data_IF_751180622107
#
_entry.id   IF_751180622107
#
_cell.length_a   1.000
_cell.length_b   1.000
_cell.length_c   1.000
_cell.angle_alpha   90.00
_cell.angle_beta   90.00
_cell.angle_gamma   90.00
#
_symmetry.space_group_name_H-M   'P 1'
#
loop_
_entity.id
_entity.type
_entity.pdbx_description
1 polymer ?
#
# COMPACT_ATOMS: atom_id res chain seq x y z
N UNK A 1 -11.65 -8.97 16.33
CA UNK A 1 -12.57 -10.32 15.61
C UNK A 1 -12.76 -9.96 14.01
N UNK A 2 -12.46 -10.99 13.56
CA UNK A 2 -12.93 -10.70 11.85
C UNK A 2 -14.44 -10.66 11.75
N UNK A 3 -14.87 -10.21 11.04
CA UNK A 3 -16.31 -9.72 10.84
C UNK A 3 -16.36 -11.75 9.83
N UNK A 4 -17.75 -12.15 10.22
CA UNK A 4 -17.86 -13.52 8.83
C UNK A 4 -17.92 -13.49 7.68
N UNK A 5 -18.49 -12.19 7.12
CA UNK A 5 -18.11 -12.05 5.36
C UNK A 5 -16.83 -12.63 5.32
N UNK A 6 -16.07 -11.27 5.99
CA UNK A 6 -14.40 -11.33 5.96
C UNK A 6 -13.51 -13.08 5.85
N UNK A 7 -14.44 -13.32 7.22
CA UNK A 7 -14.08 -14.73 7.13
C UNK A 7 -14.08 -15.96 6.00
N UNK A 8 -15.88 -15.84 6.07
CA UNK A 8 -16.32 -16.63 4.66
C UNK A 8 -15.80 -16.45 2.91
N UNK A 9 -15.21 -15.00 2.90
CA UNK A 9 -14.36 -14.49 2.15
C UNK A 9 -12.72 -15.70 1.86
N UNK A 10 -12.35 -15.52 3.04
CA UNK A 10 -10.91 -16.22 2.97
C UNK A 10 -10.80 -17.31 3.30
N UNK A 11 -11.94 -17.89 3.67
CA UNK A 11 -12.24 -19.68 3.86
C UNK A 11 -12.53 -20.09 2.28
N UNK A 12 -13.22 -19.34 1.23
CA UNK A 12 -13.68 -19.37 -0.14
C UNK A 12 -12.44 -19.35 -0.59
N UNK A 13 -11.70 -18.53 -0.28
CA UNK A 13 -10.67 -18.19 -1.47
C UNK A 13 -9.33 -18.93 -0.94
N UNK A 14 -9.25 -19.54 0.19
CA UNK A 14 -8.54 -21.22 0.68
C UNK A 14 -8.63 -22.45 -0.09
N UNK A 15 -10.13 -22.45 -0.27
CA UNK A 15 -10.70 -23.47 -1.06
C UNK A 15 -10.38 -23.88 -2.80
N UNK A 16 -10.34 -22.59 -2.91
CA UNK A 16 -10.10 -22.38 -4.57
C UNK A 16 -8.90 -22.26 -5.31
N UNK A 17 -8.03 -21.85 -4.17
CA UNK A 17 -6.61 -22.26 -4.16
C UNK A 17 -5.92 -23.66 -3.92
N UNK A 18 -7.14 -23.96 -3.30
CA UNK A 18 -6.72 -25.66 -3.03
C UNK A 18 -7.18 -26.82 -3.96
N UNK A 19 -8.28 -26.42 -4.89
CA UNK A 19 -8.76 -26.57 -6.20
C UNK A 19 -7.79 -26.32 -7.22
N UNK A 20 -7.08 -25.66 -6.80
CA UNK A 20 -5.54 -25.35 -8.07
C UNK A 20 -5.61 -24.04 -8.70
N UNK A 21 -6.48 -23.43 -8.48
CA UNK A 21 -6.49 -21.62 -8.76
C UNK A 21 -5.45 -20.95 -8.26
N UNK A 22 -4.70 -20.29 -9.35
CA UNK A 22 -4.13 -19.13 -8.88
C UNK A 22 -4.87 -17.89 -8.10
N UNK A 23 -3.99 -17.06 -7.47
CA UNK A 23 -4.29 -15.96 -6.94
C UNK A 23 -5.36 -14.72 -7.75
N UNK A 24 -4.77 -14.92 -9.16
CA UNK A 24 -5.78 -13.73 -10.02
C UNK A 24 -6.91 -14.43 -10.26
N UNK A 25 -7.10 -15.64 -10.11
CA UNK A 25 -8.18 -16.37 -10.92
C UNK A 25 -9.19 -16.45 -9.76
N UNK A 26 -8.95 -16.72 -8.93
CA UNK A 26 -9.53 -16.25 -7.54
C UNK A 26 -10.06 -14.95 -7.36
N UNK A 27 -9.51 -13.73 -7.50
CA UNK A 27 -9.80 -12.06 -7.49
C UNK A 27 -10.54 -11.77 -8.25
N UNK A 28 -10.59 -12.96 -9.72
CA UNK A 28 -10.97 -12.35 -11.02
C UNK A 28 -12.65 -13.13 -10.48
N UNK A 29 -12.95 -14.24 -9.80
CA UNK A 29 -13.67 -14.61 -9.72
C UNK A 29 -14.82 -13.81 -8.43
N UNK A 30 -14.17 -13.42 -7.49
CA UNK A 30 -14.22 -12.59 -6.63
C UNK A 30 -14.98 -11.56 -7.42
N UNK A 31 -14.62 -10.95 -7.93
CA UNK A 31 -14.71 -9.82 -8.81
C UNK A 31 -16.36 -9.40 -9.22
N UNK A 32 -16.30 -10.88 -10.00
CA UNK A 32 -17.76 -11.21 -10.94
C UNK A 32 -18.62 -11.43 -10.03
N UNK A 33 -18.12 -12.06 -8.82
CA UNK A 33 -19.29 -12.40 -7.59
C UNK A 33 -20.22 -10.83 -7.27
N UNK A 34 -19.28 -10.57 -7.34
CA UNK A 34 -19.31 -8.81 -6.62
C UNK A 34 -19.99 -7.93 -7.57
N UNK A 35 -20.17 -8.10 -8.87
CA UNK A 35 -20.40 -7.61 -10.20
C UNK A 35 -19.71 -6.15 -10.43
N UNK A 36 -18.68 -6.28 -9.89
CA UNK A 36 -17.62 -5.03 -10.49
C UNK A 36 -17.16 -5.35 -12.02
N UNK A 37 -17.87 -4.76 -12.51
CA UNK A 37 -17.84 -4.99 -14.01
C UNK A 37 -16.66 -3.82 -14.68
N UNK A 38 -16.59 -2.87 -14.24
CA UNK A 38 -16.32 -1.78 -14.57
C UNK A 38 -14.84 -1.53 -13.87
N UNK A 39 -14.02 -2.37 -13.25
CA UNK A 39 -12.63 -2.40 -12.70
C UNK A 39 -11.91 -3.99 -13.29
N UNK A 40 -10.77 -3.49 -13.31
CA UNK A 40 -9.91 -5.49 -13.12
C UNK A 40 -8.95 -4.67 -12.08
N UNK A 41 -9.49 -6.05 -11.19
CA UNK A 41 -8.34 -6.33 -10.49
C UNK A 41 -7.38 -6.97 -10.25
N UNK A 42 -6.18 -6.69 -9.96
CA UNK A 42 -4.92 -7.36 -9.84
C UNK A 42 -3.91 -7.56 -8.78
N UNK A 43 -3.89 -9.03 -7.94
CA UNK A 43 -3.18 -9.08 -6.93
C UNK A 43 -1.51 -8.70 -7.30
N UNK A 44 -0.65 -7.97 -6.67
CA UNK A 44 0.44 -7.82 -7.03
C UNK A 44 1.33 -9.31 -7.43
N UNK A 45 1.34 -9.85 -7.08
CA UNK A 45 1.86 -11.52 -7.86
C UNK A 45 1.06 -12.31 -7.46
N UNK A 46 1.00 -13.69 -8.07
CA UNK A 46 0.28 -14.83 -7.47
C UNK A 46 0.91 -15.97 -6.42
N UNK A 47 2.07 -15.24 -5.91
CA UNK A 47 3.22 -15.81 -4.86
C UNK A 47 2.81 -15.97 -3.60
N UNK A 48 3.18 -16.25 -2.71
CA UNK A 48 2.97 -15.85 -1.05
C UNK A 48 3.69 -15.51 -0.50
N UNK A 49 3.65 -14.08 -0.47
CA UNK A 49 4.70 -12.88 0.28
C UNK A 49 4.35 -12.85 1.47
N UNK A 50 4.95 -12.86 2.32
CA UNK A 50 4.80 -12.70 3.63
C UNK A 50 5.45 -11.47 4.33
N UNK A 51 4.82 -10.58 5.06
CA UNK A 51 5.57 -9.57 6.17
C UNK A 51 6.00 -9.90 7.32
N UNK A 52 7.18 -9.88 7.36
CA UNK A 52 7.93 -10.29 8.90
C UNK A 52 8.40 -8.69 9.23
N UNK A 53 8.46 -8.40 11.19
CA UNK A 53 9.08 -7.67 11.71
C UNK A 53 10.09 -7.76 12.33
N UNK A 54 10.99 -7.56 12.47
CA UNK A 54 12.50 -7.97 13.29
C UNK A 54 11.99 -6.68 14.49
N UNK A 55 12.29 -7.54 15.02
CA UNK A 55 12.42 -6.53 16.83
C UNK A 55 13.98 -7.31 17.22
N UNK A 56 14.55 -6.34 18.19
CA UNK A 56 15.10 -6.38 18.91
C UNK A 56 15.67 -7.95 19.20
N UNK A 57 15.04 -8.32 20.01
CA UNK A 57 14.14 -10.12 20.10
C UNK A 57 14.36 -11.04 19.31
N UNK A 58 13.62 -10.75 18.50
CA UNK A 58 12.66 -11.78 17.40
C UNK A 58 12.39 -10.93 16.21
N UNK A 59 11.97 -12.06 14.77
CA UNK A 59 11.90 -11.90 14.24
C UNK A 59 9.84 -12.27 14.20
N UNK A 60 9.25 -11.26 13.47
CA UNK A 60 7.84 -11.79 14.31
C UNK A 60 6.64 -11.92 12.42
N UNK A 61 5.73 -12.47 12.36
CA UNK A 61 5.01 -12.45 11.08
C UNK A 61 4.07 -11.24 11.65
N UNK A 62 3.84 -10.52 10.48
CA UNK A 62 3.14 -9.36 10.81
C UNK A 62 1.78 -9.21 11.66
N UNK A 63 1.12 -10.81 11.15
CA UNK A 63 -0.55 -10.95 11.65
C UNK A 63 0.01 -10.85 13.27
N UNK A 64 1.03 -11.65 13.45
CA UNK A 64 1.14 -11.55 15.06
C UNK A 64 1.38 -10.86 15.93
N UNK A 65 2.42 -9.55 14.87
CA UNK A 65 2.91 -8.68 15.21
C UNK A 65 1.86 -7.70 16.03
N UNK A 66 0.95 -7.70 14.81
CA UNK A 66 -0.56 -6.71 14.77
C UNK A 66 -1.34 -7.03 16.05
N UNK A 67 -1.42 -8.27 16.16
CA UNK A 67 -2.98 -9.22 16.93
C UNK A 67 -2.51 -9.58 18.41
N UNK A 68 -0.95 -10.14 18.50
CA UNK A 68 -0.88 -10.63 19.69
C UNK A 68 0.01 -9.60 20.48
N UNK A 69 0.28 -9.16 19.40
CA UNK A 69 2.00 -8.05 20.30
C UNK A 69 0.70 -6.75 19.86
N UNK A 70 0.04 -6.44 19.55
CA UNK A 70 -0.57 -4.86 19.16
C UNK A 70 0.33 -4.11 18.95
N UNK A 71 1.45 -4.34 18.40
CA UNK A 71 2.22 -3.29 17.44
C UNK A 71 3.18 -2.49 18.97
N UNK A 72 3.25 -3.24 19.97
CA UNK A 72 4.39 -2.85 20.92
C UNK A 72 5.65 -2.44 21.12
N UNK A 73 6.19 -4.04 20.39
CA UNK A 73 7.80 -4.25 19.83
C UNK A 73 8.40 -3.18 19.30
N UNK A 74 9.66 -2.62 19.31
CA UNK A 74 10.30 -1.15 18.86
C UNK A 74 10.42 -2.43 17.30
N UNK A 75 10.11 -1.83 16.07
CA UNK A 75 10.66 -2.13 15.09
C UNK A 75 11.89 -1.75 14.68
N UNK A 76 12.89 -2.80 14.11
CA UNK A 76 13.96 -2.34 13.51
C UNK A 76 14.14 -2.75 12.62
N UNK A 77 13.78 -3.66 11.33
CA UNK A 77 13.50 -4.01 10.08
C UNK A 77 12.15 -4.77 9.94
N UNK A 78 11.91 -4.29 8.91
CA UNK A 78 10.45 -5.18 8.06
C UNK A 78 11.17 -5.56 6.90
N UNK A 79 10.56 -6.84 6.33
CA UNK A 79 11.20 -7.47 5.17
C UNK A 79 10.31 -8.29 4.81
N UNK A 80 10.23 -8.87 3.33
CA UNK A 80 8.66 -9.50 2.75
C UNK A 80 9.84 -10.47 2.46
N UNK A 81 9.43 -11.71 2.78
CA UNK A 81 9.84 -13.07 2.24
C UNK A 81 9.09 -13.19 1.02
N UNK A 82 9.71 -14.04 0.39
CA UNK A 82 9.63 -14.87 -0.86
C UNK A 82 9.50 -13.48 -2.26
N UNK A 83 9.65 -12.26 -1.45
CA UNK A 83 9.52 -10.83 -2.53
C UNK A 83 10.03 -11.25 -4.07
N UNK A 84 11.82 -11.18 -3.63
CA UNK A 84 12.88 -11.65 -4.59
C UNK A 84 12.09 -12.69 -5.81
N UNK A 85 11.65 -13.80 -5.07
CA UNK A 85 11.19 -14.69 -6.05
C UNK A 85 9.68 -14.94 -7.11
N UNK A 86 8.61 -13.51 -6.96
CA UNK A 86 7.44 -13.44 -7.14
C UNK A 86 7.61 -13.02 -8.11
N UNK A 87 6.84 -13.21 -9.33
CA UNK A 87 6.51 -11.98 -10.74
C UNK A 87 5.03 -11.60 -10.28
N UNK A 88 4.89 -10.51 -10.70
CA UNK A 88 4.14 -9.71 -11.45
C UNK A 88 2.74 -10.28 -11.76
N UNK A 89 1.89 -10.35 -11.37
CA UNK A 89 0.64 -10.73 -11.88
C UNK A 89 0.36 -10.17 -13.64
N UNK A 90 0.29 -11.55 -14.50
CA UNK A 90 0.10 -11.46 -15.72
C UNK A 90 -0.67 -10.08 -16.23
N UNK A 91 0.29 -9.60 -17.08
CA UNK A 91 -0.38 -8.27 -17.53
C UNK A 91 -0.68 -7.27 -17.02
N UNK A 92 -0.01 -6.88 -15.61
CA UNK A 92 0.18 -5.93 -15.26
C UNK A 92 0.86 -4.70 -15.37
N UNK A 93 2.15 -5.26 -15.88
CA UNK A 93 3.37 -4.34 -16.41
C UNK A 93 2.71 -3.64 -17.41
N UNK A 94 2.47 -4.01 -18.25
CA UNK A 94 2.05 -3.77 -19.06
C UNK A 94 0.61 -2.83 -19.12
N UNK A 95 0.07 -3.06 -18.32
CA UNK A 95 -1.06 -2.18 -17.97
C UNK A 95 -0.83 -1.05 -17.18
N UNK A 96 0.37 -0.79 -16.59
CA UNK A 96 1.28 0.45 -15.44
C UNK A 96 1.83 1.27 -17.01
N UNK A 97 2.53 0.46 -17.40
CA UNK A 97 3.17 1.22 -18.86
C UNK A 97 2.31 1.88 -19.34
N UNK A 98 0.96 1.29 -19.91
CA UNK A 98 -0.05 2.16 -20.98
C UNK A 98 -1.41 3.00 -20.21
N UNK A 99 -1.14 2.70 -18.79
CA UNK A 99 -1.57 4.23 -18.29
C UNK A 99 -1.58 5.38 -18.39
N UNK A 100 -2.39 6.18 -18.00
CA UNK A 100 -2.48 7.60 -18.64
C UNK A 100 -1.94 8.67 -17.18
N UNK A 101 -3.02 7.76 -16.29
CA UNK A 101 -2.81 8.34 -14.67
C UNK A 101 -2.72 6.99 -13.63
N UNK A 102 -1.24 7.12 -12.67
CA UNK A 102 -1.21 6.11 -11.63
C UNK A 102 -1.71 6.66 -10.69
N UNK A 103 -2.44 6.19 -9.66
CA UNK A 103 -3.16 6.70 -7.99
C UNK A 103 -2.53 5.81 -7.44
N UNK A 104 -1.72 6.24 -6.21
CA UNK A 104 -1.23 5.77 -4.97
C UNK A 104 -2.13 5.82 -3.91
N UNK A 105 -2.96 4.97 -3.45
CA UNK A 105 -4.24 5.42 -2.62
C UNK A 105 -3.51 5.52 -1.28
N UNK A 106 -4.65 5.92 0.08
CA UNK A 106 -3.70 6.62 1.22
C UNK A 106 -3.65 5.39 2.09
N UNK A 107 -2.43 4.74 2.07
CA UNK A 107 -1.85 3.50 2.64
C UNK A 107 -0.47 3.66 3.39
N UNK A 108 -0.18 2.85 3.79
CA UNK A 108 1.41 2.77 4.93
C UNK A 108 2.41 2.48 3.85
N UNK A 109 3.08 3.38 3.78
CA UNK A 109 4.08 3.34 2.14
C UNK A 109 5.23 1.83 2.37
N UNK A 110 5.05 1.35 4.00
CA UNK A 110 5.93 0.27 4.30
C UNK A 110 5.47 -1.30 4.36
N UNK A 111 4.53 -1.16 4.83
CA UNK A 111 3.83 -2.20 4.89
C UNK A 111 2.70 -3.05 3.85
N UNK A 112 1.87 -1.77 2.92
CA UNK A 112 1.16 -1.78 2.29
C UNK A 112 0.89 -1.34 0.98
N UNK A 113 1.93 -0.71 0.53
CA UNK A 113 2.81 -0.13 -0.83
C UNK A 113 4.12 -0.68 -1.11
N UNK A 114 4.93 -0.82 -0.17
CA UNK A 114 6.24 -1.31 0.05
C UNK A 114 6.21 -2.73 -0.93
N UNK A 115 5.69 -3.52 0.03
CA UNK A 115 5.33 -4.80 -1.00
C UNK A 115 5.22 -5.23 -2.43
N UNK A 116 3.94 -3.92 -2.79
CA UNK A 116 3.52 -4.31 -4.09
C UNK A 116 4.93 -3.37 -4.86
N UNK A 117 5.59 -2.10 -4.62
CA UNK A 117 6.75 -1.47 -5.43
C UNK A 117 8.08 -2.79 -5.43
N UNK A 118 8.04 -4.04 -4.40
CA UNK A 118 9.23 -4.72 -4.49
C UNK A 118 9.34 -5.87 -5.25
N UNK A 119 7.61 -6.05 -5.75
CA UNK A 119 7.82 -7.05 -6.54
C UNK A 119 8.87 -6.75 -8.01
N UNK A 120 9.13 -7.64 -8.13
CA UNK A 120 10.49 -7.69 -9.61
C UNK A 120 9.28 -6.57 -10.81
N UNK A 121 10.17 -5.45 -11.27
CA UNK A 121 9.81 -4.70 -12.10
C UNK A 121 8.64 -3.73 -12.22
N UNK A 122 7.60 -4.07 -11.26
CA UNK A 122 6.99 -2.93 -10.37
C UNK A 122 7.50 -1.69 -10.37
N UNK A 123 8.33 -1.66 -9.50
CA UNK A 123 8.40 -0.21 -9.26
C UNK A 123 9.29 0.49 -10.59
N UNK A 124 10.10 -0.23 -11.60
CA UNK A 124 10.88 0.05 -12.64
C UNK A 124 9.64 0.30 -13.98
N UNK A 125 8.31 -0.12 -14.18
CA UNK A 125 7.32 0.09 -15.03
C UNK A 125 6.63 1.81 -14.14
N UNK A 126 6.21 1.53 -13.01
CA UNK A 126 5.73 2.88 -12.77
C UNK A 126 6.89 4.36 -13.05
N UNK A 127 8.39 3.90 -12.37
CA UNK A 127 9.13 5.11 -12.70
C UNK A 127 9.15 5.22 -14.42
N UNK A 128 9.07 4.49 -14.82
CA UNK A 128 9.20 4.03 -16.37
C UNK A 128 7.97 4.51 -17.35
N UNK A 129 6.75 4.54 -16.58
CA UNK A 129 5.35 5.05 -17.25
C UNK A 129 5.50 6.40 -17.33
N UNK A 130 5.21 7.07 -18.61
CA UNK A 130 4.51 8.08 -18.92
C UNK A 130 3.51 8.87 -18.35
N UNK A 131 2.16 7.98 -17.40
CA UNK A 131 1.39 8.01 -16.70
C UNK A 131 1.37 9.23 -15.98
N UNK A 132 1.00 10.47 -15.43
CA UNK A 132 0.54 11.03 -14.58
C UNK A 132 0.94 10.49 -13.57
N UNK A 133 1.61 10.70 -12.21
CA UNK A 133 1.46 9.87 -11.28
C UNK A 133 1.29 10.65 -9.76
N UNK A 134 0.31 10.30 -8.96
CA UNK A 134 -0.21 10.88 -7.51
C UNK A 134 -0.52 10.28 -6.72
N UNK A 135 0.54 10.48 -5.86
CA UNK A 135 0.13 9.98 -3.98
C UNK A 135 -0.77 10.83 -3.40
N UNK A 136 -1.68 9.62 -2.25
CA UNK A 136 -2.63 10.44 -1.84
C UNK A 136 -1.59 10.21 0.02
N UNK A 137 -1.31 11.27 0.32
CA UNK A 137 -1.00 10.84 1.97
C UNK A 137 -1.85 10.22 2.72
N UNK A 138 -1.07 9.60 3.91
CA UNK A 138 -1.95 8.62 4.52
C UNK A 138 -1.87 8.96 6.10
N UNK A 139 -1.13 10.55 6.19
CA UNK A 139 -1.23 11.16 7.37
C UNK A 139 -1.40 12.92 6.99
N UNK A 140 -2.48 13.20 8.21
CA UNK A 140 -3.18 14.34 8.38
C UNK A 140 -2.50 15.30 9.10
N UNK A 141 -2.07 16.33 9.26
CA UNK A 141 -0.95 16.73 10.43
C UNK A 141 -0.02 16.19 11.07
N UNK A 142 0.29 15.73 12.49
CA UNK A 142 0.68 14.67 12.97
C UNK A 142 0.18 13.17 13.34
N UNK A 143 -0.53 13.05 13.07
CA UNK A 143 -1.96 11.96 12.95
C UNK A 143 -2.16 11.05 11.63
N UNK A 144 -1.70 9.89 11.57
CA UNK A 144 -1.81 8.87 10.88
C UNK A 144 -3.59 9.09 10.81
N UNK A 145 -4.53 8.42 9.30
CA UNK A 145 -5.72 8.09 9.82
C UNK A 145 -5.51 6.80 10.17
N UNK A 146 -5.18 5.93 9.83
CA UNK A 146 -5.45 4.29 10.90
C UNK A 146 -3.81 3.72 10.87
N UNK A 147 -3.80 2.75 12.27
CA UNK A 147 -2.97 2.16 12.22
C UNK A 147 -1.36 2.30 12.72
N UNK A 148 -0.54 1.86 12.42
CA UNK A 148 1.10 2.00 13.24
C UNK A 148 1.92 2.85 11.83
N UNK A 149 0.98 3.58 11.02
CA UNK A 149 2.34 4.17 9.73
C UNK A 149 3.48 4.91 10.24
N UNK A 150 3.25 5.79 11.61
CA UNK A 150 4.46 6.45 11.92
C UNK A 150 5.73 5.66 12.59
N UNK A 151 5.21 4.56 13.26
CA UNK A 151 5.99 3.42 13.80
C UNK A 151 6.96 2.83 12.56
N UNK A 152 6.22 2.71 11.32
CA UNK A 152 6.71 2.06 10.17
C UNK A 152 7.70 2.82 9.45
N UNK A 153 7.28 3.98 9.57
CA UNK A 153 7.90 5.12 8.90
C UNK A 153 9.76 5.42 9.48
N UNK A 154 8.94 5.55 10.99
CA UNK A 154 10.61 5.51 11.56
C UNK A 154 11.37 4.39 11.59
N UNK A 155 11.23 3.10 11.83
CA UNK A 155 12.05 1.99 11.45
C UNK A 155 12.61 1.70 10.37
N UNK A 156 12.30 2.91 8.87
CA UNK A 156 12.65 3.35 7.74
C UNK A 156 13.57 4.34 7.61
N UNK A 157 14.00 5.14 9.10
CA UNK A 157 14.29 6.16 8.89
C UNK A 157 13.66 7.41 8.25
N UNK A 158 12.43 7.31 7.78
CA UNK A 158 11.67 8.08 6.95
C UNK A 158 11.15 8.95 8.50
N UNK A 159 10.75 9.98 8.41
CA UNK A 159 9.78 11.18 9.48
C UNK A 159 8.33 10.50 9.42
N UNK A 160 7.91 10.76 10.62
CA UNK A 160 6.80 10.18 11.06
C UNK A 160 5.56 11.59 10.48
N UNK A 161 5.57 11.78 9.34
CA UNK A 161 4.64 12.83 8.81
C UNK A 161 4.26 12.70 7.07
N UNK A 162 4.13 14.08 7.01
CA UNK A 162 3.63 14.21 5.57
C UNK A 162 5.02 14.56 5.03
N UNK A 163 5.86 14.91 5.40
CA UNK A 163 7.88 15.00 4.69
C UNK A 163 8.03 13.70 4.91
N UNK A 164 7.99 12.48 5.58
CA UNK A 164 8.27 10.84 5.60
C UNK A 164 7.53 10.82 3.80
N UNK A 165 6.44 11.02 3.94
CA UNK A 165 5.53 10.41 2.56
C UNK A 165 6.18 11.12 1.70
N UNK A 166 6.47 12.26 1.24
CA UNK A 166 6.94 12.75 0.14
C UNK A 166 8.45 12.06 -0.15
N UNK A 167 9.07 12.10 1.21
CA UNK A 167 10.36 11.40 0.73
C UNK A 167 10.89 9.94 0.17
N UNK A 168 9.26 9.46 0.72
CA UNK A 168 9.31 7.99 0.06
C UNK A 168 9.08 7.96 -1.22
N UNK A 169 8.36 8.49 -1.50
CA UNK A 169 7.47 8.65 -2.99
C UNK A 169 8.74 9.89 -4.33
N UNK A 170 9.41 10.36 -3.71
CA UNK A 170 9.73 11.65 -4.41
C UNK A 170 10.43 11.34 -5.76
N UNK A 171 11.06 9.88 -5.98
CA UNK A 171 11.33 9.48 -7.17
C UNK A 171 10.63 8.60 -8.26
N UNK A 172 8.83 9.21 -7.34
CA UNK A 172 8.06 7.54 -8.01
C UNK A 172 7.08 8.69 -8.61
N UNK A 173 6.71 9.18 -7.90
CA UNK A 173 5.26 10.30 -8.37
C UNK A 173 5.99 11.68 -8.78
N UNK A 174 4.67 12.34 -9.54
CA UNK A 174 5.06 13.92 -9.64
C UNK A 174 3.64 14.50 -8.59
N UNK A 175 2.91 14.49 -8.35
CA UNK A 175 2.75 15.11 -7.43
C UNK A 175 1.96 14.16 -5.91
N UNK A 176 1.90 15.29 -5.01
CA UNK A 176 1.48 14.80 -3.62
C UNK A 176 0.78 15.45 -3.45
N UNK A 177 -1.10 14.49 -2.88
CA UNK A 177 -1.64 14.88 -2.61
C UNK A 177 -2.41 14.96 -1.03
N UNK A 178 -1.91 16.14 -0.29
CA UNK A 178 -1.98 16.22 1.24
C UNK A 178 -3.28 17.04 1.60
N UNK A 179 -3.62 16.92 3.04
CA UNK A 179 -4.49 17.74 3.94
C UNK A 179 -4.10 19.31 3.64
N UNK A 180 -4.98 20.00 3.47
CA UNK A 180 -4.96 21.59 4.11
C UNK A 180 -4.38 22.11 5.21
N UNK A 181 -4.44 21.37 5.98
CA UNK A 181 -3.80 21.07 7.23
C UNK A 181 -1.98 21.44 7.05
N UNK A 182 -1.47 20.70 6.20
CA UNK A 182 -0.21 20.33 5.74
C UNK A 182 0.03 21.00 4.95
N UNK A 183 -0.39 22.34 4.39
CA UNK A 183 0.02 23.33 4.00
C UNK A 183 1.51 23.82 4.17
N UNK A 184 1.54 24.34 5.63
CA UNK A 184 3.45 24.47 6.14
C UNK A 184 4.51 24.21 5.50
N UNK A 185 4.30 22.84 4.64
CA UNK A 185 5.01 21.79 4.36
C UNK A 185 5.38 21.84 2.99
N UNK A 186 4.52 22.82 2.61
CA UNK A 186 4.48 22.91 0.90
C UNK A 186 5.86 23.26 0.35
N UNK A 187 7.04 24.21 0.68
CA UNK A 187 8.16 24.63 0.26
C UNK A 187 8.88 23.30 0.35
N UNK A 188 9.38 22.22 1.49
CA UNK A 188 9.86 20.89 1.70
C UNK A 188 8.81 19.99 0.58
N UNK A 189 7.97 19.98 0.14
CA UNK A 189 7.57 18.76 -0.53
C UNK A 189 8.15 19.47 -1.98
N UNK A 190 8.10 20.42 -1.99
CA UNK A 190 8.86 21.32 -3.44
C UNK A 190 10.18 21.13 -3.63
N UNK A 191 10.64 21.22 -2.66
CA UNK A 191 12.35 20.69 -2.81
C UNK A 191 12.57 19.15 -3.36
N UNK A 192 11.61 18.80 -2.45
CA UNK A 192 11.94 17.17 -3.21
C UNK A 192 11.41 16.96 -4.32
N UNK A 193 11.13 17.86 -4.99
CA UNK A 193 10.75 17.79 -6.46
C UNK A 193 8.93 17.40 -6.73
N UNK A 194 8.13 17.47 -5.81
CA UNK A 194 7.17 16.63 -6.03
C UNK A 194 6.36 18.32 -6.00
N UNK A 195 4.91 17.76 -6.42
CA UNK A 195 4.06 19.46 -6.45
C UNK A 195 3.14 18.74 -5.43
N UNK A 196 2.93 19.54 -4.70
CA UNK A 196 1.76 19.52 -3.90
C UNK A 196 0.49 19.64 -4.01
N UNK A 197 -0.72 19.02 -4.08
CA UNK A 197 -2.24 19.52 -4.22
C UNK A 197 -2.65 19.45 -2.89
N UNK A 198 -3.39 20.53 -2.74
CA UNK A 198 -3.86 20.75 -1.31
C UNK A 198 -5.45 20.30 -1.32
N UNK A 199 -5.97 19.23 -0.69
CA UNK A 199 -7.59 19.16 -0.15
C UNK A 199 -7.71 18.54 0.96
N UNK A 200 -8.70 18.54 1.44
CA UNK A 200 -9.74 17.47 2.53
C UNK A 200 -9.62 16.18 2.20
N UNK A 201 -8.47 15.22 2.52
CA UNK A 201 -8.38 14.06 2.28
C UNK A 201 -8.89 13.37 3.43
N UNK A 202 -9.73 13.71 4.62
CA UNK A 202 -10.10 12.92 5.49
C UNK A 202 -11.41 12.07 4.78
N UNK A 203 -11.31 10.89 4.67
CA UNK A 203 -12.33 9.87 4.01
C UNK A 203 -13.86 10.08 5.45
N UNK A 204 -14.01 10.77 5.44
CA UNK A 204 -15.37 11.18 6.53
C UNK A 204 -16.86 11.10 5.96
N UNK A 205 -17.36 9.81 6.19
CA UNK A 205 -18.48 9.64 5.50
C UNK A 205 -19.39 11.24 6.08
N UNK A 206 -19.80 12.42 4.90
CA UNK A 206 -20.57 13.75 5.21
C UNK A 206 -22.09 13.02 5.13
N UNK A 207 -22.32 12.29 6.76
CA UNK A 207 -24.04 12.54 6.53
C UNK A 207 -24.01 14.09 5.39
N UNK A 208 -25.30 13.03 4.35
CA UNK A 208 -26.00 14.35 3.67
C UNK A 208 -27.17 14.37 4.12
N UNK A 209 -27.58 15.28 5.14
CA UNK A 209 -28.35 16.03 5.76
C UNK A 209 -29.48 16.25 4.77
#
# INVERSE_FOLDING_TARGET
>A
NLGDLDLAENLKKKLLISEGLNLQQVVDRQRKRLKIKNANIFPMCNEEVETFITTRRKKIHFQEYLIKYKMKPKIEKVTFKNIKKSNPSKGILEKIKRSKLIIFCPSNPIISIGPILSVPGIRKAVKESRAIKVAISPIVGDKAFKGPVLNFMKAKSLSPSVLGVASFYKDLVDYLMIDNEDKKYENKIRSLGLVPIFKDIRMIKKTVS
#
